data_IF_759033419282
#
_entry.id   IF_759033419282
#
_cell.length_a   1.000
_cell.length_b   1.000
_cell.length_c   1.000
_cell.angle_alpha   90.00
_cell.angle_beta   90.00
_cell.angle_gamma   90.00
#
_symmetry.space_group_name_H-M   'P 1'
#
loop_
_entity.id
_entity.type
_entity.pdbx_description
1 polymer ?
#
# COMPACT_ATOMS: atom_id res chain seq x y z
N UNK A 1 -8.83 -20.36 -8.40
CA UNK A 1 -8.84 -19.46 -7.89
C UNK A 1 -7.42 -19.15 -7.30
N UNK A 2 -6.26 -18.23 -8.12
CA UNK A 2 -5.07 -17.97 -7.51
C UNK A 2 -5.25 -16.67 -6.73
N UNK A 3 -4.77 -17.35 -5.10
CA UNK A 3 -4.52 -15.92 -4.41
C UNK A 3 -3.36 -15.75 -3.78
N UNK A 4 -3.17 -15.02 -3.10
CA UNK A 4 -1.40 -14.79 -2.39
C UNK A 4 -1.68 -13.68 -0.91
N UNK A 5 -1.10 -14.18 -0.36
CA UNK A 5 -1.06 -14.04 1.08
C UNK A 5 -0.66 -12.64 1.33
N UNK A 6 -1.62 -11.73 1.48
CA UNK A 6 -1.80 -10.40 2.05
C UNK A 6 -0.27 -9.90 2.27
N UNK A 7 0.59 -10.69 3.18
CA UNK A 7 2.03 -10.14 3.47
C UNK A 7 3.06 -10.04 2.21
N UNK A 8 2.80 -11.02 1.59
CA UNK A 8 3.41 -10.80 -0.17
C UNK A 8 3.11 -9.26 -0.86
N UNK A 9 1.52 -9.22 -1.10
CA UNK A 9 0.86 -7.99 -1.71
C UNK A 9 1.91 -6.68 -1.26
N UNK A 10 1.92 -6.52 0.64
CA UNK A 10 2.40 -5.46 1.40
C UNK A 10 3.82 -5.70 1.10
N UNK A 11 4.61 -6.51 0.84
CA UNK A 11 5.92 -6.66 1.13
C UNK A 11 6.20 -5.84 -0.69
N UNK A 12 5.51 -6.19 -1.70
CA UNK A 12 5.25 -5.55 -3.10
C UNK A 12 5.10 -4.02 -2.95
N UNK A 13 4.51 -3.98 -1.89
CA UNK A 13 3.44 -2.23 -1.97
C UNK A 13 5.13 -1.56 -1.31
N UNK A 14 5.31 -2.33 0.05
CA UNK A 14 6.70 -1.36 0.33
C UNK A 14 7.52 -1.16 -0.73
N UNK A 15 7.96 -2.34 -1.24
CA UNK A 15 9.24 -1.75 -1.70
C UNK A 15 8.85 -1.32 -3.27
N UNK A 16 7.45 -1.09 -3.59
CA UNK A 16 7.20 0.28 -4.89
C UNK A 16 6.85 1.50 -4.08
N UNK A 17 6.56 1.76 -3.13
CA UNK A 17 6.59 3.05 -2.34
C UNK A 17 7.85 3.50 -2.01
N UNK A 18 8.87 2.88 -1.75
CA UNK A 18 10.79 3.37 -1.39
C UNK A 18 10.88 3.72 -2.66
N UNK A 19 10.76 3.32 -4.02
CA UNK A 19 11.00 3.75 -5.34
C UNK A 19 10.68 5.12 -5.37
N UNK A 20 8.86 5.20 -5.23
CA UNK A 20 7.82 6.43 -5.45
C UNK A 20 8.72 7.52 -4.70
N UNK A 21 9.31 7.39 -3.13
CA UNK A 21 9.81 8.07 -2.22
C UNK A 21 11.09 8.61 -2.74
N UNK A 22 11.55 8.17 -3.05
CA UNK A 22 13.32 8.20 -3.69
C UNK A 22 12.75 9.47 -5.12
N UNK A 23 11.64 9.44 -5.89
CA UNK A 23 11.39 10.60 -6.80
C UNK A 23 10.30 11.42 -6.34
N UNK A 24 9.72 11.32 -4.98
CA UNK A 24 8.60 12.23 -4.67
C UNK A 24 9.31 12.67 -3.56
N UNK A 25 10.06 12.61 -2.66
CA UNK A 25 10.64 13.02 -1.58
C UNK A 25 9.52 12.96 -0.14
N UNK A 26 9.28 14.09 0.35
CA UNK A 26 8.81 14.79 1.63
C UNK A 26 7.11 15.01 0.74
N UNK A 27 7.17 14.44 -0.36
CA UNK A 27 5.41 14.65 -0.78
C UNK A 27 5.05 13.42 -1.28
N UNK A 28 5.63 12.41 -0.78
CA UNK A 28 5.02 10.71 -0.30
C UNK A 28 5.03 10.23 0.91
N UNK A 29 4.22 9.51 1.41
CA UNK A 29 4.10 8.56 2.49
C UNK A 29 3.35 7.37 2.24
N UNK A 30 3.42 6.29 3.00
CA UNK A 30 3.01 5.19 2.76
C UNK A 30 3.23 4.79 4.67
N UNK A 31 1.87 4.28 5.03
CA UNK A 31 1.96 3.86 6.40
C UNK A 31 1.27 2.64 6.26
N UNK A 32 1.84 1.28 6.97
CA UNK A 32 0.96 0.39 6.59
C UNK A 32 0.66 0.03 8.15
N UNK A 33 -0.08 -0.24 9.10
CA UNK A 33 -0.86 -1.00 10.11
C UNK A 33 -1.72 -2.10 9.88
N UNK A 34 -1.06 -3.28 9.45
CA UNK A 34 -1.76 -4.65 9.54
C UNK A 34 -1.43 -5.16 10.85
N UNK A 35 -2.62 -5.99 11.17
CA UNK A 35 -2.11 -6.94 12.43
C UNK A 35 -1.66 -8.30 11.67
N UNK A 36 -0.87 -8.84 12.49
CA UNK A 36 -0.27 -9.86 11.97
C UNK A 36 -1.11 -11.33 11.36
N UNK A 37 -2.39 -11.13 12.15
CA UNK A 37 -3.29 -12.33 11.73
C UNK A 37 -4.25 -11.79 10.26
N UNK A 38 -4.01 -10.42 9.87
CA UNK A 38 -4.26 -10.32 8.51
C UNK A 38 -3.54 -10.88 7.68
N UNK A 39 -1.69 -10.37 8.12
CA UNK A 39 -1.20 -10.50 7.09
C UNK A 39 -0.87 -12.20 6.28
N UNK A 40 -1.47 -13.16 7.73
CA UNK A 40 -1.93 -14.65 6.88
C UNK A 40 -3.00 -14.88 6.04
N UNK A 41 -3.83 -13.77 5.95
CA UNK A 41 -5.09 -14.11 4.79
C UNK A 41 -4.57 -13.61 3.37
N UNK A 42 -5.94 -14.26 2.53
CA UNK A 42 -5.43 -14.79 1.35
C UNK A 42 -6.10 -13.37 0.60
N UNK A 43 -5.44 -13.37 -0.46
CA UNK A 43 -6.51 -11.56 -1.28
C UNK A 43 -6.13 -11.77 -2.68
N UNK A 44 -6.72 -11.58 -3.68
CA UNK A 44 -6.30 -11.92 -4.78
C UNK A 44 -5.04 -10.63 -5.45
N UNK A 45 -4.28 -11.75 -6.03
CA UNK A 45 -2.72 -11.17 -6.46
C UNK A 45 -3.18 -9.77 -7.36
N UNK A 46 -2.36 -8.65 -7.04
CA UNK A 46 -2.73 -7.55 -7.55
C UNK A 46 -3.54 -6.57 -7.25
N UNK A 47 -4.10 -6.87 -6.04
CA UNK A 47 -5.56 -6.20 -5.54
C UNK A 47 -4.92 -5.05 -4.74
N UNK A 48 -3.90 -4.49 -3.83
CA UNK A 48 -3.63 -3.79 -3.10
C UNK A 48 -2.70 -2.66 -4.58
N UNK A 49 -1.87 -3.58 -5.04
CA UNK A 49 -0.98 -2.54 -6.38
C UNK A 49 -1.73 -2.03 -6.79
N UNK A 50 -3.10 -2.33 -7.63
CA UNK A 50 -3.88 -1.44 -8.37
C UNK A 50 -4.35 -0.09 -7.80
N UNK A 51 -4.65 -0.67 -5.96
CA UNK A 51 -5.44 0.57 -5.31
C UNK A 51 -4.15 1.76 -5.00
N UNK A 52 -3.27 0.91 -4.58
CA UNK A 52 -1.97 1.87 -4.16
C UNK A 52 -1.80 3.25 -5.55
N UNK A 53 -1.40 2.05 -6.61
CA UNK A 53 -1.08 2.73 -8.15
C UNK A 53 -2.37 3.65 -8.54
N UNK A 54 -3.01 3.50 -8.40
CA UNK A 54 -4.16 4.72 -8.30
C UNK A 54 -3.96 5.89 -7.81
N UNK A 55 -3.92 5.44 -6.28
CA UNK A 55 -3.84 6.55 -5.31
C UNK A 55 -2.67 7.96 -5.98
N UNK A 56 -1.73 6.77 -6.13
CA UNK A 56 -0.26 7.80 -6.59
C UNK A 56 -0.22 8.63 -7.91
N UNK A 57 -0.94 7.91 -9.32
CA UNK A 57 -1.27 8.29 -10.59
C UNK A 57 -2.72 9.45 -10.46
N UNK A 58 -3.38 9.20 -9.50
CA UNK A 58 -4.38 10.19 -9.73
C UNK A 58 -4.12 11.37 -8.67
N UNK A 59 -3.32 11.02 -7.52
CA UNK A 59 -3.42 12.60 -6.84
C UNK A 59 -2.08 13.10 -7.06
N UNK A 60 -2.42 14.57 -6.67
CA UNK A 60 -1.22 15.62 -6.51
C UNK A 60 -0.19 15.16 -5.34
N UNK A 61 0.75 14.87 -5.25
CA UNK A 61 1.75 15.10 -4.53
C UNK A 61 2.52 16.21 -4.54
N UNK A 62 2.55 16.75 -3.62
CA UNK A 62 3.60 18.20 -3.13
C UNK A 62 3.87 18.28 -1.99
N UNK A 63 4.98 18.97 -1.43
CA UNK A 63 5.70 19.21 -0.42
C UNK A 63 4.31 19.95 0.51
N UNK A 64 3.50 20.93 -0.29
CA UNK A 64 2.28 21.77 0.65
C UNK A 64 1.36 21.07 1.01
N UNK A 65 0.93 19.91 -0.04
CA UNK A 65 0.21 18.49 0.48
C UNK A 65 0.77 17.05 -0.37
N UNK A 66 1.68 16.40 0.60
CA UNK A 66 1.88 15.36 0.75
C UNK A 66 0.59 14.44 0.49
N UNK A 67 0.58 13.25 -0.54
CA UNK A 67 0.14 12.09 -0.90
C UNK A 67 0.48 11.00 0.42
N UNK A 68 -0.16 10.92 1.16
CA UNK A 68 -0.43 10.01 2.54
C UNK A 68 -1.87 8.58 2.11
N UNK A 69 -1.02 7.27 1.85
CA UNK A 69 -1.71 6.46 1.67
C UNK A 69 -1.40 5.54 2.82
N UNK A 70 -2.28 5.13 3.34
CA UNK A 70 -2.78 4.30 4.44
C UNK A 70 -3.16 2.83 4.26
N UNK A 71 -2.62 1.89 4.93
CA UNK A 71 -3.15 0.67 4.60
C UNK A 71 -3.62 -0.23 6.18
N UNK A 72 -4.79 -0.34 6.39
CA UNK A 72 -5.02 -0.20 7.83
C UNK A 72 -5.78 -1.88 7.55
N UNK A 73 -5.82 -3.22 8.81
CA UNK A 73 -6.84 -3.98 8.84
C UNK A 73 -7.52 -3.30 10.43
N UNK A 74 -9.15 -3.90 10.17
CA UNK A 74 -10.41 -2.85 11.25
C UNK A 74 -10.91 -4.44 11.76
N UNK A 75 -9.50 -5.10 12.80
CA UNK A 75 -10.13 -6.61 13.22
C UNK A 75 -10.09 -7.55 12.49
N UNK A 76 -11.17 -8.33 12.63
CA UNK A 76 -11.27 -9.66 11.61
C UNK A 76 -11.43 -9.28 10.10
N UNK A 77 -11.59 -8.07 9.59
CA UNK A 77 -12.09 -7.52 8.34
C UNK A 77 -10.42 -6.52 7.76
N UNK A 78 -10.39 -6.77 6.24
CA UNK A 78 -9.40 -5.65 5.92
C UNK A 78 -10.34 -4.88 5.34
#
# INVERSE_FOLDING_TARGET
KTTVKLAAELEFIDAYAEIHKERLGEAFHLEIDVDESAEKKEVPPLALQLLVENAVKHNVAVKSEPLVITIKSLGDKL
#
